data_IF_973038808339
#
_entry.id   IF_973038808339
#
_cell.length_a   1.000
_cell.length_b   1.000
_cell.length_c   1.000
_cell.angle_alpha   90.00
_cell.angle_beta   90.00
_cell.angle_gamma   90.00
#
_symmetry.space_group_name_H-M   'P 1'
#
loop_
_entity.id
_entity.type
_entity.pdbx_description
1 polymer ?
#
# COMPACT_ATOMS: atom_id res chain seq x y z
N UNK A 1 27.90 15.27 18.60
CA UNK A 1 27.82 15.16 17.12
C UNK A 1 26.75 16.03 17.57
N UNK A 2 26.59 17.25 16.33
CA UNK A 2 25.12 17.87 16.30
C UNK A 2 24.17 17.34 15.72
N UNK A 3 22.58 16.48 15.73
CA UNK A 3 21.52 16.61 15.33
C UNK A 3 21.12 16.34 14.21
N UNK A 4 21.57 17.05 13.18
CA UNK A 4 21.17 17.47 11.75
C UNK A 4 22.27 16.51 10.98
N UNK A 5 22.88 16.43 11.73
CA UNK A 5 24.60 15.50 10.75
C UNK A 5 24.14 13.96 11.30
N UNK A 6 23.70 13.90 12.75
CA UNK A 6 23.59 12.38 13.49
C UNK A 6 22.60 11.60 12.76
N UNK A 7 21.62 11.86 12.65
CA UNK A 7 20.13 11.78 11.98
C UNK A 7 20.24 11.08 10.88
N UNK A 8 20.39 11.96 9.85
CA UNK A 8 20.59 11.60 8.35
C UNK A 8 21.65 10.67 8.19
N UNK A 9 22.72 10.66 8.83
CA UNK A 9 23.89 9.30 8.55
C UNK A 9 23.36 8.06 8.90
N UNK A 10 22.61 7.84 10.44
CA UNK A 10 22.40 7.11 10.78
C UNK A 10 21.38 6.47 9.77
N UNK A 11 20.59 6.97 9.52
CA UNK A 11 19.37 6.54 8.02
C UNK A 11 19.76 6.18 7.17
N UNK A 12 20.93 7.23 6.50
CA UNK A 12 21.37 6.78 5.27
C UNK A 12 22.46 5.13 4.96
N UNK A 13 23.27 5.05 6.65
CA UNK A 13 23.89 3.65 6.42
C UNK A 13 22.73 2.30 6.90
N UNK A 14 21.60 2.54 7.54
CA UNK A 14 20.95 1.60 7.56
C UNK A 14 20.12 1.38 6.12
N UNK A 15 19.85 2.09 5.80
CA UNK A 15 19.18 2.26 4.24
C UNK A 15 20.07 1.52 3.32
N UNK A 16 21.41 1.17 3.05
CA UNK A 16 22.06 0.72 2.85
C UNK A 16 22.38 -0.36 3.16
N UNK A 17 22.25 -1.00 4.41
CA UNK A 17 22.83 -2.31 5.00
C UNK A 17 21.47 -3.13 4.67
N UNK A 18 20.00 -2.64 5.33
CA UNK A 18 18.69 -3.25 4.43
C UNK A 18 18.37 -3.35 3.07
N UNK A 19 19.44 -2.10 1.92
CA UNK A 19 18.82 -2.73 0.79
C UNK A 19 20.31 -3.72 0.43
N UNK A 20 21.15 -3.04 0.52
CA UNK A 20 22.89 -4.40 0.59
C UNK A 20 22.44 -5.68 0.92
N UNK A 21 21.34 -6.20 1.88
CA UNK A 21 21.41 -7.01 3.05
C UNK A 21 20.15 -8.32 2.17
N UNK A 22 19.09 -6.94 1.01
CA UNK A 22 18.39 -7.55 0.53
C UNK A 22 18.15 -8.19 -0.68
N UNK A 23 18.90 -7.34 -1.10
CA UNK A 23 19.65 -8.05 -2.84
C UNK A 23 20.73 -9.18 -2.78
N UNK A 24 21.06 -9.45 -1.37
CA UNK A 24 22.23 -10.75 -1.11
C UNK A 24 21.37 -12.11 -0.91
N UNK A 25 20.26 -12.01 -0.35
CA UNK A 25 19.17 -13.14 -0.53
C UNK A 25 18.90 -13.40 -1.92
N UNK A 26 18.73 -14.89 -2.13
CA UNK A 26 17.90 -15.28 -2.82
C UNK A 26 16.69 -14.52 -4.06
N UNK A 27 16.39 -14.60 -4.83
CA UNK A 27 15.53 -13.96 -5.60
C UNK A 27 14.01 -15.29 -5.04
N UNK A 28 12.83 -14.74 -4.95
CA UNK A 28 11.52 -15.13 -4.13
C UNK A 28 11.16 -15.81 -5.70
N UNK A 29 10.58 -17.39 -5.38
CA UNK A 29 10.69 -17.80 -6.76
C UNK A 29 9.04 -17.11 -7.42
N UNK A 30 8.88 -17.24 -8.13
CA UNK A 30 7.83 -16.83 -9.68
C UNK A 30 6.34 -17.30 -8.94
N UNK A 31 6.48 -18.06 -8.87
CA UNK A 31 5.20 -18.98 -8.41
C UNK A 31 4.77 -18.12 -7.34
N UNK A 32 5.39 -18.05 -6.38
CA UNK A 32 4.76 -17.30 -5.05
C UNK A 32 4.52 -15.61 -5.32
N UNK A 33 5.46 -15.29 -6.20
CA UNK A 33 5.85 -13.53 -6.33
C UNK A 33 4.19 -13.37 -7.39
N UNK A 34 3.88 -14.51 -8.22
CA UNK A 34 2.73 -14.22 -9.27
C UNK A 34 1.12 -14.15 -7.82
N UNK A 35 1.51 -15.36 -7.26
CA UNK A 35 -0.20 -15.47 -6.54
C UNK A 35 0.09 -14.61 -5.74
N UNK A 36 1.30 -14.16 -4.71
CA UNK A 36 0.94 -12.74 -4.15
C UNK A 36 0.55 -11.37 -4.25
N UNK A 37 0.54 -11.29 -5.95
CA UNK A 37 0.13 -10.16 -6.90
C UNK A 37 -1.00 -10.76 -6.79
N UNK A 38 -1.63 -11.64 -7.64
CA UNK A 38 -3.16 -11.85 -7.64
C UNK A 38 -3.64 -11.86 -6.45
N UNK A 39 -3.63 -11.86 -5.17
CA UNK A 39 -3.88 -11.67 -3.79
C UNK A 39 -4.17 -10.52 -3.46
N UNK A 40 -3.00 -9.72 -3.10
CA UNK A 40 -2.46 -8.04 -2.49
C UNK A 40 -3.15 -7.20 -3.38
N UNK A 41 -3.00 -7.08 -4.98
CA UNK A 41 -2.47 -6.07 -5.72
C UNK A 41 -2.24 -5.15 -5.55
N UNK A 42 -1.01 -5.39 -5.56
CA UNK A 42 0.00 -3.93 -4.72
C UNK A 42 0.04 -3.24 -5.80
N UNK A 43 0.20 -1.44 -4.88
CA UNK A 43 0.28 -0.48 -5.82
C UNK A 43 1.89 -0.54 -6.20
N UNK A 44 2.04 0.32 -6.97
CA UNK A 44 3.53 0.52 -7.90
C UNK A 44 4.01 -0.15 -8.93
N UNK A 45 5.27 -0.71 -8.99
CA UNK A 45 6.08 -0.98 -10.21
C UNK A 45 6.17 -2.27 -10.56
N UNK A 46 5.06 -3.63 -10.59
CA UNK A 46 5.01 -5.02 -10.78
C UNK A 46 4.15 -5.20 -11.98
N UNK A 47 4.58 -4.77 -13.38
CA UNK A 47 4.74 -4.89 -14.37
C UNK A 47 4.84 -6.17 -14.54
N UNK A 48 6.52 -6.81 -14.32
CA UNK A 48 6.62 -7.87 -14.80
C UNK A 48 6.12 -8.84 -14.42
N UNK A 49 5.39 -8.80 -13.20
CA UNK A 49 4.65 -9.71 -12.66
C UNK A 49 3.44 -10.22 -13.01
N UNK A 50 2.80 -8.81 -13.20
CA UNK A 50 1.81 -8.68 -14.05
C UNK A 50 1.14 -9.95 -15.36
N UNK A 51 2.62 -9.19 -16.18
CA UNK A 51 2.67 -10.44 -17.47
C UNK A 51 2.79 -11.37 -17.11
N UNK A 52 3.74 -11.70 -16.32
CA UNK A 52 3.59 -13.54 -15.92
C UNK A 52 2.54 -13.91 -15.62
N UNK A 53 1.55 -13.58 -14.41
CA UNK A 53 0.28 -13.50 -13.99
C UNK A 53 -0.92 -13.94 -15.21
N UNK A 54 -0.86 -12.61 -16.10
CA UNK A 54 -1.39 -12.91 -17.55
C UNK A 54 -1.48 -14.00 -18.52
N UNK A 55 -0.07 -14.68 -18.50
CA UNK A 55 0.72 -15.44 -19.52
C UNK A 55 0.65 -17.01 -18.58
N UNK A 56 0.32 -16.82 -17.67
CA UNK A 56 -0.35 -18.13 -16.72
C UNK A 56 -1.60 -18.49 -16.56
N UNK A 57 -2.43 -17.69 -17.69
CA UNK A 57 -3.73 -17.62 -16.82
C UNK A 57 -4.47 -17.26 -15.87
N UNK A 58 -3.77 -16.92 -14.85
CA UNK A 58 -4.18 -16.96 -13.34
C UNK A 58 -4.57 -15.64 -13.42
N UNK A 59 -4.25 -14.33 -13.92
CA UNK A 59 -5.10 -13.41 -14.27
C UNK A 59 -5.97 -12.49 -15.64
N UNK A 60 -7.10 -12.31 -15.24
CA UNK A 60 -8.03 -11.76 -16.71
C UNK A 60 -7.62 -10.76 -16.86
N UNK A 61 -8.08 -10.17 -17.93
CA UNK A 61 -7.76 -8.73 -18.76
C UNK A 61 -8.79 -8.31 -17.55
N UNK A 62 -10.12 -8.73 -17.54
CA UNK A 62 -11.17 -7.68 -16.63
C UNK A 62 -10.80 -7.96 -15.32
N UNK A 63 -10.37 -8.21 -14.95
CA UNK A 63 -9.62 -8.59 -13.33
C UNK A 63 -8.84 -7.32 -13.05
N UNK A 64 -7.83 -7.18 -13.90
CA UNK A 64 -6.35 -6.73 -13.87
C UNK A 64 -7.24 -4.65 -14.17
N UNK A 65 -8.47 -4.75 -15.03
CA UNK A 65 -8.81 -3.59 -15.41
C UNK A 65 -9.62 -2.64 -13.64
N UNK A 66 -10.12 -3.86 -13.55
CA UNK A 66 -10.89 -3.90 -11.94
C UNK A 66 -10.40 -3.08 -10.88
N UNK A 67 -8.79 -3.90 -11.06
CA UNK A 67 -8.33 -3.60 -9.76
C UNK A 67 -7.67 -2.17 -10.22
N UNK A 68 -7.69 -1.53 -11.53
CA UNK A 68 -6.59 -0.32 -11.46
C UNK A 68 -7.71 0.15 -11.05
N UNK A 69 -8.74 0.30 -11.48
CA UNK A 69 -9.77 1.40 -10.99
C UNK A 69 -9.86 1.62 -9.60
N UNK A 70 -10.09 0.19 -8.84
CA UNK A 70 -10.01 0.86 -7.17
C UNK A 70 -8.85 1.25 -6.78
N UNK A 71 -7.62 0.83 -7.24
CA UNK A 71 -6.28 1.40 -7.27
C UNK A 71 -6.11 3.34 -7.60
N UNK A 72 -6.40 3.46 -8.85
CA UNK A 72 -6.77 5.12 -8.94
C UNK A 72 -7.64 6.02 -8.57
N UNK A 73 -9.07 5.13 -8.11
CA UNK A 73 -9.99 5.39 -7.32
C UNK A 73 -9.36 5.44 -5.45
N UNK A 74 -8.57 5.25 -5.11
CA UNK A 74 -7.79 5.29 -4.00
C UNK A 74 -6.35 6.19 -3.79
N UNK A 75 -5.82 6.35 -4.66
CA UNK A 75 -5.08 7.61 -5.00
C UNK A 75 -5.57 9.02 -4.82
N UNK A 76 -6.59 9.24 -5.54
CA UNK A 76 -7.75 10.14 -5.91
C UNK A 76 -8.14 10.29 -4.24
N UNK A 77 -8.66 9.15 -3.28
CA UNK A 77 -8.87 9.36 -2.01
C UNK A 77 -7.94 9.81 -1.31
N UNK A 78 -6.73 9.45 -1.34
CA UNK A 78 -5.79 9.47 -0.67
C UNK A 78 -4.86 11.26 -0.59
N UNK A 79 -4.79 11.72 -1.67
CA UNK A 79 -5.10 13.29 -2.16
C UNK A 79 -6.17 14.37 -1.08
N UNK A 80 -6.88 13.81 -1.23
CA UNK A 80 -8.22 14.57 -0.91
C UNK A 80 -7.85 14.34 0.72
N UNK A 81 -7.88 13.26 1.36
CA UNK A 81 -7.84 12.68 2.63
C UNK A 81 -6.41 13.14 3.27
N UNK A 82 -5.16 13.23 2.63
CA UNK A 82 -4.34 14.36 3.49
C UNK A 82 -4.09 15.60 3.63
N UNK A 83 -4.89 16.88 3.14
CA UNK A 83 -5.18 17.97 2.90
C UNK A 83 -6.41 17.84 4.36
N UNK A 84 -7.28 17.26 3.78
CA UNK A 84 -8.82 17.13 5.11
C UNK A 84 -8.14 17.06 6.43
N UNK A 85 -7.24 15.84 6.74
CA UNK A 85 -6.72 15.45 7.53
C UNK A 85 -5.66 16.57 9.02
N UNK A 86 -5.05 17.16 7.96
CA UNK A 86 -4.13 18.68 8.07
C UNK A 86 -5.16 19.70 8.65
N UNK A 87 -6.13 19.92 7.54
CA UNK A 87 -7.33 21.04 8.11
C UNK A 87 -7.98 20.72 9.19
N UNK A 88 -8.66 19.91 9.39
CA UNK A 88 -9.26 19.16 10.32
C UNK A 88 -8.59 19.49 12.15
N UNK A 89 -7.18 19.15 11.53
CA UNK A 89 -6.21 19.46 12.75
C UNK A 89 -6.36 21.13 13.14
N UNK A 90 -5.92 21.67 12.01
CA UNK A 90 -5.80 22.91 12.39
C UNK A 90 -7.39 23.55 12.70
N UNK A 91 -8.49 23.32 12.12
CA UNK A 91 -9.72 23.92 12.64
C UNK A 91 -10.33 23.40 13.49
N UNK A 92 -9.36 22.29 15.03
CA UNK A 92 -9.86 21.78 15.93
C UNK A 92 -8.62 23.03 16.97
N UNK A 93 -7.53 23.19 16.12
CA UNK A 93 -6.26 24.20 16.93
C UNK A 93 -7.32 25.95 16.86
N UNK A 94 -7.56 26.05 15.90
CA UNK A 94 -8.25 27.46 15.51
C UNK A 94 -9.74 27.75 16.43
N UNK A 95 -10.24 26.41 16.70
CA UNK A 95 -11.82 26.35 17.73
C UNK A 95 -10.63 26.76 19.38
N UNK A 96 -10.00 26.03 19.10
CA UNK A 96 -9.29 26.30 20.87
C UNK A 96 -9.09 27.84 21.26
N UNK A 97 -8.70 28.32 20.46
CA UNK A 97 -7.86 29.65 20.34
C UNK A 97 -9.05 30.98 19.69
N UNK A 98 -9.92 30.45 19.52
CA UNK A 98 -11.21 31.41 19.18
C UNK A 98 -10.89 32.36 17.90
N UNK A 99 -10.43 31.55 17.05
CA UNK A 99 -10.10 32.56 15.66
C UNK A 99 -10.89 32.09 14.63
N UNK A 100 -12.44 32.67 14.70
CA UNK A 100 -13.54 32.75 14.08
C UNK A 100 -12.77 32.49 12.28
N UNK A 101 -11.89 33.60 12.36
CA UNK A 101 -11.93 33.86 10.57
C UNK A 101 -11.06 32.05 10.24
N UNK A 102 -10.55 31.76 10.86
CA UNK A 102 -9.55 30.52 10.51
C UNK A 102 -10.38 29.72 10.49
N UNK A 103 -11.06 29.31 11.62
CA UNK A 103 -11.71 28.50 11.22
C UNK A 103 -12.44 28.42 10.65
N UNK A 104 -13.37 29.58 9.95
CA UNK A 104 -14.09 29.38 8.75
C UNK A 104 -13.15 28.79 7.38
N UNK A 105 -12.43 28.94 7.41
CA UNK A 105 -11.18 28.88 6.10
C UNK A 105 -11.02 27.43 6.50
N UNK A 106 -10.58 26.57 7.54
CA UNK A 106 -10.33 25.27 7.79
C UNK A 106 -11.23 24.28 7.48
N UNK A 107 -12.34 25.25 8.18
CA UNK A 107 -13.36 24.12 8.04
C UNK A 107 -14.47 24.39 6.61
N UNK A 108 -14.00 25.45 6.16
CA UNK A 108 -14.48 25.07 4.63
C UNK A 108 -13.61 24.26 3.69
N UNK A 109 -12.33 24.07 3.87
CA UNK A 109 -11.62 23.22 2.86
C UNK A 109 -11.42 21.92 3.49
N UNK A 110 -12.06 21.29 5.01
CA UNK A 110 -12.30 20.05 5.32
C UNK A 110 -13.61 19.97 4.85
N UNK A 111 -14.73 20.66 4.44
CA UNK A 111 -15.98 20.64 3.76
C UNK A 111 -15.87 20.28 2.14
N UNK A 112 -15.15 20.73 1.85
CA UNK A 112 -14.61 20.63 0.42
C UNK A 112 -13.80 18.88 0.37
N UNK A 113 -13.06 19.12 1.11
CA UNK A 113 -11.64 18.03 0.88
C UNK A 113 -12.76 16.63 1.19
N UNK A 114 -13.60 16.60 2.20
CA UNK A 114 -14.76 15.67 2.99
C UNK A 114 -15.69 14.92 1.52
N UNK A 115 -16.28 16.44 1.10
CA UNK A 115 -16.87 16.16 0.15
C UNK A 115 -16.75 15.38 -1.23
N UNK A 116 -15.22 15.59 -1.74
CA UNK A 116 -14.15 14.84 -2.40
C UNK A 116 -13.62 13.39 -2.45
N UNK A 117 -13.69 12.93 -0.95
CA UNK A 117 -13.57 12.02 -0.20
C UNK A 117 -15.30 11.38 -0.50
N UNK A 118 -16.17 11.74 -0.26
CA UNK A 118 -17.06 10.75 -0.41
C UNK A 118 -17.67 10.79 -2.21
N UNK A 119 -17.39 11.38 -2.52
CA UNK A 119 -17.14 11.14 -4.07
C UNK A 119 -16.59 10.04 -4.83
N UNK A 120 -15.27 10.29 -4.38
CA UNK A 120 -14.34 10.01 -5.15
C UNK A 120 -13.88 8.08 -4.36
N UNK A 121 -14.03 8.00 -3.24
CA UNK A 121 -13.98 7.17 -2.05
C UNK A 121 -15.15 6.41 -1.83
N UNK A 122 -15.72 6.97 -1.13
CA UNK A 122 -17.30 6.09 -0.21
C UNK A 122 -18.15 5.63 -1.54
N UNK A 123 -18.14 6.51 -2.42
CA UNK A 123 -19.52 5.81 -3.43
C UNK A 123 -19.02 4.78 -4.15
N UNK A 124 -17.44 4.90 -3.83
CA UNK A 124 -17.00 3.61 -5.11
C UNK A 124 -16.39 2.13 -4.14
N UNK A 125 -16.86 2.31 -2.74
CA UNK A 125 -16.85 0.90 -2.10
C UNK A 125 -17.87 0.12 -2.39
N UNK A 126 -17.26 -1.37 -2.68
CA UNK A 126 -17.81 -2.37 -2.73
C UNK A 126 -18.77 -2.91 -1.81
N UNK A 127 -20.02 -3.74 -1.97
CA UNK A 127 -21.07 -3.80 -0.67
C UNK A 127 -20.31 -5.33 0.00
N UNK A 128 -19.99 -5.54 1.07
CA UNK A 128 -19.38 -6.76 1.57
C UNK A 128 -20.07 -7.87 1.19
N UNK A 129 -21.29 -7.79 0.62
CA UNK A 129 -21.95 -9.37 -0.32
C UNK A 129 -20.90 -9.25 -1.60
N UNK A 130 -20.34 -8.76 -1.99
CA UNK A 130 -19.71 -8.56 -3.62
C UNK A 130 -18.08 -8.70 -3.00
N UNK A 131 -17.71 -8.28 -2.22
CA UNK A 131 -16.70 -8.57 -1.55
C UNK A 131 -15.85 -10.60 -1.24
N UNK A 132 -17.47 -10.46 -0.15
CA UNK A 132 -17.56 -12.09 0.08
C UNK A 132 -17.39 -12.63 -1.56
N UNK A 133 -18.27 -12.70 -2.07
CA UNK A 133 -17.97 -13.34 -3.71
C UNK A 133 -16.72 -13.17 -4.08
N UNK A 134 -16.12 -12.63 -4.52
CA UNK A 134 -15.38 -12.07 -4.96
C UNK A 134 -13.68 -12.66 -4.00
N UNK A 135 -13.68 -12.67 -2.86
CA UNK A 135 -12.90 -13.85 -2.30
C UNK A 135 -13.20 -15.24 -2.08
N UNK A 136 -14.50 -15.65 -2.37
CA UNK A 136 -14.95 -16.67 -2.55
C UNK A 136 -14.11 -17.39 -4.36
N UNK A 137 -14.23 -16.64 -5.17
CA UNK A 137 -14.41 -16.75 -6.34
C UNK A 137 -12.31 -16.97 -6.58
N UNK A 138 -11.46 -16.21 -5.67
CA UNK A 138 -10.22 -16.28 -5.18
C UNK A 138 -9.93 -17.60 -4.90
N UNK A 139 -10.34 -17.88 -3.33
CA UNK A 139 -10.24 -19.20 -3.09
C UNK A 139 -10.47 -20.23 -3.53
N UNK A 140 -11.37 -20.49 -4.30
CA UNK A 140 -11.82 -21.74 -5.48
C UNK A 140 -10.76 -21.81 -6.71
N UNK A 141 -9.91 -20.28 -7.11
CA UNK A 141 -9.62 -20.30 -7.98
C UNK A 141 -8.03 -20.80 -7.70
N UNK A 142 -7.71 -20.58 -6.28
CA UNK A 142 -6.07 -20.14 -6.01
C UNK A 142 -6.00 -21.28 -4.75
N UNK A 143 -7.11 -22.16 -4.05
CA UNK A 143 -6.89 -23.08 -2.89
C UNK A 143 -5.69 -22.28 -1.59
N UNK A 144 -6.32 -23.63 -0.66
CA UNK A 144 -5.67 -22.82 0.85
C UNK A 144 -4.03 -23.14 0.83
N UNK A 145 -3.52 -23.84 -0.64
CA UNK A 145 -2.03 -24.30 -0.75
C UNK A 145 -0.92 -23.76 -0.50
N UNK A 146 -0.30 -23.49 0.55
CA UNK A 146 1.03 -22.76 1.25
C UNK A 146 1.40 -23.38 2.16
N UNK A 147 1.66 -24.28 2.44
CA UNK A 147 2.76 -24.82 3.49
C UNK A 147 4.43 -24.63 3.06
N UNK A 148 4.26 -23.11 4.22
CA UNK A 148 5.94 -22.78 3.72
C UNK A 148 7.00 -23.64 4.13
N UNK A 149 7.65 -24.37 3.00
CA UNK A 149 8.69 -24.84 3.70
C UNK A 149 9.77 -24.37 4.15
N UNK A 150 9.78 -24.22 4.78
CA UNK A 150 11.37 -23.55 5.26
C UNK A 150 12.77 -23.88 4.60
N UNK A 151 13.12 -22.70 3.94
CA UNK A 151 14.39 -22.92 3.35
C UNK A 151 15.06 -22.33 4.32
N UNK A 152 16.34 -23.74 4.23
CA UNK A 152 17.08 -23.85 5.21
C UNK A 152 18.84 -23.22 5.35
N UNK A 153 18.41 -21.73 4.58
CA UNK A 153 20.08 -20.87 3.95
C UNK A 153 19.72 -20.22 4.71
N UNK A 154 19.55 -19.50 5.85
CA UNK A 154 19.44 -18.10 6.58
C UNK A 154 21.29 -18.96 7.64
N UNK A 155 21.05 -20.13 7.75
CA UNK A 155 22.77 -20.42 8.67
C UNK A 155 23.39 -20.04 8.19
N UNK A 156 24.03 -19.97 6.99
CA UNK A 156 25.37 -19.47 6.43
C UNK A 156 25.69 -18.32 6.46
N UNK A 157 24.93 -17.49 6.49
CA UNK A 157 25.08 -15.97 6.33
C UNK A 157 25.88 -15.31 7.67
N UNK A 158 25.27 -15.78 8.82
CA UNK A 158 25.52 -15.20 10.24
C UNK A 158 27.03 -16.31 10.70
N UNK A 159 27.30 -17.13 9.56
CA UNK A 159 29.03 -17.59 10.03
C UNK A 159 30.09 -16.78 9.46
N UNK A 160 29.86 -15.56 8.82
CA UNK A 160 30.52 -15.17 8.06
C UNK A 160 31.23 -13.26 8.84
N UNK A 161 30.44 -13.37 10.19
CA UNK A 161 30.61 -12.65 11.08
C UNK A 161 31.09 -13.71 12.27
N UNK A 162 31.54 -14.52 12.12
CA UNK A 162 32.35 -14.99 13.29
C UNK A 162 33.76 -15.11 13.41
#
# INVERSE_FOLDING_TARGET
MPLHTGFPTIVAISLAICVGATLATPPVEDRVLVRFYTQVAPWGFWRKVMDKAMKTGQLSLQDAGAQLQEKVNDAMALFFAVPFQLALLLAGMAFVFHDWLKLGFFGAVVGMCGVGLYFFWYKGLKCPEVCQAEDEAHRRRYGEGFEVEESDGVGAALDVTA
#
